data_IF_985132748530
#
_entry.id   IF_985132748530
#
_cell.length_a   1.000
_cell.length_b   1.000
_cell.length_c   1.000
_cell.angle_alpha   90.00
_cell.angle_beta   90.00
_cell.angle_gamma   90.00
#
_symmetry.space_group_name_H-M   'P 1'
#
loop_
_entity.id
_entity.type
_entity.pdbx_description
1 polymer ?
#
# COMPACT_ATOMS: atom_id res chain seq x y z
N UNK A 1 -52.30 71.69 -4.34
CA UNK A 1 -52.20 70.04 -3.98
C UNK A 1 -51.39 69.36 -2.61
N UNK A 2 -52.09 69.78 -1.78
CA UNK A 2 -50.84 69.66 -0.35
C UNK A 2 -50.50 66.87 -0.26
N UNK A 3 -49.21 67.05 -0.77
CA UNK A 3 -48.75 66.29 -0.72
C UNK A 3 -48.91 65.43 1.10
N UNK A 4 -49.55 64.38 1.29
CA UNK A 4 -49.33 63.98 2.43
C UNK A 4 -48.58 63.13 3.04
N UNK A 5 -47.11 63.91 4.01
CA UNK A 5 -46.16 63.90 4.21
C UNK A 5 -46.14 62.25 5.10
N UNK A 6 -47.23 62.07 5.82
CA UNK A 6 -47.18 60.65 6.72
C UNK A 6 -47.04 59.82 5.94
N UNK A 7 -47.70 60.11 4.68
CA UNK A 7 -48.05 58.37 3.82
C UNK A 7 -46.50 58.09 2.91
N UNK A 8 -46.30 59.08 3.18
CA UNK A 8 -44.63 59.13 2.05
C UNK A 8 -43.49 58.30 3.03
N UNK A 9 -43.48 59.11 4.55
CA UNK A 9 -42.74 58.39 5.92
C UNK A 9 -43.32 56.70 6.12
N UNK A 10 -44.31 56.46 6.10
CA UNK A 10 -44.73 55.37 5.71
C UNK A 10 -44.41 54.32 5.01
N UNK A 11 -44.90 54.47 3.82
CA UNK A 11 -44.04 54.41 2.49
C UNK A 11 -42.48 53.82 2.52
N UNK A 12 -41.26 55.09 2.77
CA UNK A 12 -40.07 55.08 3.33
C UNK A 12 -40.12 54.24 4.20
N UNK A 13 -40.19 54.17 5.47
CA UNK A 13 -40.14 53.05 6.50
C UNK A 13 -40.65 51.57 6.39
N UNK A 14 -41.41 51.26 5.46
CA UNK A 14 -41.59 49.82 4.99
C UNK A 14 -40.70 49.79 3.79
N UNK A 15 -40.34 50.51 3.12
CA UNK A 15 -39.42 49.88 1.75
C UNK A 15 -37.88 50.16 2.54
N UNK A 16 -37.49 50.33 3.70
CA UNK A 16 -36.20 50.32 4.12
C UNK A 16 -36.15 49.08 5.40
N UNK A 17 -37.89 48.53 5.68
CA UNK A 17 -37.62 47.40 6.17
C UNK A 17 -37.70 46.16 5.40
N UNK A 18 -37.74 46.37 3.95
CA UNK A 18 -37.37 44.88 3.37
C UNK A 18 -36.07 44.64 2.63
N UNK A 19 -35.37 46.04 2.99
CA UNK A 19 -33.85 46.05 2.59
C UNK A 19 -32.85 45.22 3.75
N UNK A 20 -33.57 44.61 4.86
CA UNK A 20 -32.88 44.22 5.89
C UNK A 20 -33.33 43.00 5.87
N UNK A 21 -33.65 42.02 5.06
CA UNK A 21 -34.04 40.30 5.33
C UNK A 21 -32.70 40.55 3.90
N UNK A 22 -31.55 40.63 4.21
CA UNK A 22 -30.35 40.23 3.53
C UNK A 22 -29.80 38.30 3.69
N UNK A 23 -29.97 37.76 2.94
CA UNK A 23 -29.61 36.70 3.39
C UNK A 23 -29.01 35.56 4.05
N UNK A 24 -28.46 36.07 5.09
CA UNK A 24 -27.15 35.48 5.80
C UNK A 24 -26.47 34.03 5.65
N UNK A 25 -27.61 33.51 4.72
CA UNK A 25 -26.82 31.94 4.34
C UNK A 25 -26.18 32.66 2.83
N UNK A 26 -24.17 32.64 3.26
CA UNK A 26 -23.59 32.49 2.00
C UNK A 26 -23.80 31.28 1.48
N UNK A 27 -23.58 31.33 0.49
CA UNK A 27 -23.82 29.70 -0.46
C UNK A 27 -22.38 29.07 0.22
N UNK A 28 -22.82 27.75 0.69
CA UNK A 28 -21.84 26.52 1.00
C UNK A 28 -21.83 26.36 -0.38
N UNK A 29 -20.51 26.25 -0.95
CA UNK A 29 -20.38 25.64 -2.00
C UNK A 29 -19.63 24.06 -1.29
N UNK A 30 -20.42 22.91 -1.48
CA UNK A 30 -20.07 21.84 -1.20
C UNK A 30 -19.37 21.13 -2.27
N UNK A 31 -18.32 20.88 -2.44
CA UNK A 31 -17.50 21.01 -3.75
C UNK A 31 -17.80 18.81 -3.76
N UNK A 32 -19.08 18.50 -4.20
CA UNK A 32 -19.16 17.20 -4.53
C UNK A 32 -18.39 16.68 -5.54
N UNK A 33 -17.61 16.90 -6.30
CA UNK A 33 -16.93 16.61 -7.04
C UNK A 33 -15.47 16.12 -6.42
N UNK A 34 -15.29 16.34 -5.42
CA UNK A 34 -13.89 15.96 -4.91
C UNK A 34 -13.89 15.91 -3.38
N UNK A 35 -13.37 14.37 -2.95
CA UNK A 35 -13.30 13.78 -1.49
C UNK A 35 -12.66 14.74 -1.25
N UNK A 36 -13.46 15.47 0.06
CA UNK A 36 -12.69 16.35 1.16
C UNK A 36 -11.85 16.07 2.10
N UNK A 37 -11.36 16.74 2.70
CA UNK A 37 -10.72 15.63 4.02
C UNK A 37 -11.55 15.47 5.04
N UNK A 38 -12.86 15.70 5.00
CA UNK A 38 -14.05 15.22 5.55
C UNK A 38 -14.32 13.74 5.34
N UNK A 39 -14.40 13.30 3.89
CA UNK A 39 -14.47 11.95 3.66
C UNK A 39 -13.52 11.02 5.19
N UNK A 40 -12.59 11.27 5.63
CA UNK A 40 -11.71 10.68 6.00
C UNK A 40 -11.70 10.30 7.55
N UNK A 41 -12.76 11.50 7.86
CA UNK A 41 -13.79 11.23 9.34
C UNK A 41 -14.40 10.22 9.07
N UNK A 42 -14.90 9.51 8.26
CA UNK A 42 -15.93 8.42 8.41
C UNK A 42 -14.60 7.00 8.04
N UNK A 43 -15.60 6.01 8.91
CA UNK A 43 -15.77 4.56 8.45
C UNK A 43 -14.73 4.00 7.13
N UNK A 44 -15.82 4.11 6.43
CA UNK A 44 -15.70 3.73 4.91
C UNK A 44 -14.64 4.79 4.22
N UNK A 45 -13.89 6.40 4.83
CA UNK A 45 -13.08 6.91 4.42
C UNK A 45 -11.53 6.62 5.03
N UNK A 46 -11.82 6.03 6.72
CA UNK A 46 -10.47 5.88 6.77
C UNK A 46 -10.15 4.00 5.94
N UNK A 47 -10.77 2.68 6.30
CA UNK A 47 -10.81 1.97 5.94
C UNK A 47 -10.82 1.56 4.09
N UNK A 48 -10.53 2.80 3.59
CA UNK A 48 -10.49 3.13 2.33
C UNK A 48 -9.30 3.68 2.08
N UNK A 49 -8.65 4.60 3.22
CA UNK A 49 -6.78 4.95 3.59
C UNK A 49 -6.35 4.14 3.44
N UNK A 50 -6.45 2.75 4.63
CA UNK A 50 -5.47 2.12 5.20
C UNK A 50 -5.71 1.03 3.70
N UNK A 51 -6.53 0.40 2.99
CA UNK A 51 -6.51 0.11 1.72
C UNK A 51 -5.64 0.71 0.18
N UNK A 52 -5.73 2.29 0.41
CA UNK A 52 -4.81 3.24 -0.74
C UNK A 52 -3.69 2.84 -0.27
N UNK A 53 -2.97 2.60 0.99
CA UNK A 53 -1.80 1.86 1.39
C UNK A 53 -0.81 0.64 0.65
N UNK A 54 -2.15 -0.21 0.29
CA UNK A 54 -1.38 -1.69 -0.28
C UNK A 54 -1.49 -1.32 -2.04
N UNK A 55 -1.66 -0.27 -2.63
CA UNK A 55 -1.84 -0.06 -3.72
C UNK A 55 -0.36 0.32 -4.51
N UNK A 56 0.48 0.79 -3.88
CA UNK A 56 2.07 1.11 -4.32
C UNK A 56 2.77 -0.73 -4.34
N UNK A 57 2.33 -1.36 -4.07
CA UNK A 57 2.77 -3.29 -3.48
C UNK A 57 2.66 -3.23 -5.02
N UNK A 58 1.71 -2.95 -5.70
CA UNK A 58 1.42 -3.44 -7.24
C UNK A 58 2.54 -3.23 -7.86
N UNK A 59 3.46 -1.50 -7.99
CA UNK A 59 3.99 -1.83 -9.16
C UNK A 59 5.67 -2.76 -9.19
N UNK A 60 5.93 -3.23 -7.67
CA UNK A 60 7.03 -4.37 -8.08
C UNK A 60 6.57 -5.68 -8.98
N UNK A 61 5.36 -5.77 -9.19
CA UNK A 61 4.91 -7.28 -9.76
C UNK A 61 4.38 -7.23 -11.10
N UNK A 62 4.42 -6.06 -12.10
CA UNK A 62 3.73 -5.89 -13.03
C UNK A 62 3.87 -5.33 -14.16
N UNK A 63 5.34 -5.09 -14.47
CA UNK A 63 5.91 -4.44 -15.53
C UNK A 63 7.30 -5.27 -15.69
N UNK A 64 7.61 -4.55 -16.90
CA UNK A 64 9.47 -4.45 -16.92
C UNK A 64 10.27 -4.47 -16.13
N UNK A 65 10.12 -3.47 -15.67
CA UNK A 65 10.85 -3.26 -13.78
C UNK A 65 10.91 -4.29 -13.08
N UNK A 66 9.76 -4.87 -12.88
CA UNK A 66 9.66 -6.00 -12.14
C UNK A 66 10.51 -7.19 -12.13
N UNK A 67 11.03 -7.60 -13.36
CA UNK A 67 11.93 -8.50 -13.43
C UNK A 67 13.37 -8.11 -14.00
N UNK A 68 13.53 -6.48 -14.23
CA UNK A 68 14.93 -6.11 -14.61
C UNK A 68 15.28 -5.49 -13.05
N UNK A 69 14.25 -4.98 -11.89
CA UNK A 69 15.09 -4.81 -10.65
C UNK A 69 15.56 -5.68 -9.78
N UNK A 70 14.70 -7.24 -10.04
CA UNK A 70 14.61 -7.96 -8.79
C UNK A 70 15.31 -9.21 -9.18
N UNK A 71 15.28 -9.42 -10.82
CA UNK A 71 15.82 -10.58 -11.29
C UNK A 71 17.21 -10.97 -12.58
N UNK A 72 17.43 -9.51 -12.73
CA UNK A 72 18.56 -9.28 -13.75
C UNK A 72 19.79 -9.04 -12.37
N UNK A 73 21.14 -9.09 -12.70
CA UNK A 73 21.98 -8.68 -12.65
C UNK A 73 22.43 -10.20 -11.41
N UNK A 74 22.13 -11.02 -11.88
CA UNK A 74 22.72 -12.91 -11.13
C UNK A 74 22.72 -13.53 -11.98
N UNK A 75 23.49 -14.59 -11.33
CA UNK A 75 24.17 -15.59 -12.53
C UNK A 75 22.60 -16.67 -12.89
N UNK A 76 21.70 -16.57 -12.75
CA UNK A 76 20.16 -17.39 -13.01
C UNK A 76 19.83 -16.74 -13.60
N UNK A 77 19.85 -14.90 -14.34
CA UNK A 77 19.02 -14.93 -15.02
C UNK A 77 19.87 -13.75 -16.16
N UNK A 78 19.37 -13.58 -17.18
CA UNK A 78 19.89 -12.73 -18.05
C UNK A 78 19.12 -12.00 -18.85
N UNK A 79 19.41 -10.90 -19.86
CA UNK A 79 18.19 -10.03 -20.83
C UNK A 79 18.17 -11.11 -21.90
N UNK A 80 17.39 -11.66 -22.40
CA UNK A 80 16.66 -11.58 -23.94
C UNK A 80 17.72 -11.27 -25.11
N UNK A 81 16.43 -11.06 -26.21
CA UNK A 81 17.29 -10.09 -27.50
C UNK A 81 16.95 -9.18 -27.55
N UNK A 82 15.77 -8.41 -26.51
CA UNK A 82 15.63 -7.04 -26.34
C UNK A 82 16.75 -6.37 -25.52
N UNK A 83 17.29 -5.25 -26.29
CA UNK A 83 18.59 -4.60 -25.50
C UNK A 83 17.61 -3.80 -24.43
N UNK A 84 16.39 -3.10 -24.62
CA UNK A 84 15.84 -2.67 -23.37
C UNK A 84 15.94 -2.94 -22.12
N UNK A 85 16.90 -2.07 -21.17
CA UNK A 85 17.13 -2.25 -19.48
C UNK A 85 18.39 -3.12 -19.27
N UNK A 86 19.50 -3.44 -20.11
CA UNK A 86 20.85 -4.34 -20.38
C UNK A 86 20.92 -3.85 -19.32
N UNK A 87 21.05 -2.76 -18.73
CA UNK A 87 21.98 -1.92 -17.91
C UNK A 87 22.20 -2.50 -16.22
N UNK A 88 20.71 -3.15 -16.39
CA UNK A 88 20.63 -3.86 -14.86
C UNK A 88 21.25 -5.49 -14.54
N UNK A 89 21.70 -6.12 -15.87
CA UNK A 89 22.67 -6.76 -16.08
C UNK A 89 23.85 -6.94 -15.96
N UNK A 90 24.57 -5.70 -16.65
CA UNK A 90 26.10 -5.80 -17.08
C UNK A 90 26.41 -4.41 -16.15
N UNK A 91 25.29 -3.77 -15.33
CA UNK A 91 25.97 -2.62 -14.32
C UNK A 91 26.77 -2.00 -14.52
N UNK A 92 26.42 -1.54 -16.49
CA UNK A 92 27.62 -0.05 -17.03
C UNK A 92 26.88 1.28 -16.25
N UNK A 93 27.74 1.99 -17.27
CA UNK A 93 27.88 3.42 -17.47
C UNK A 93 26.27 3.81 -17.71
N UNK A 94 25.24 3.14 -18.31
CA UNK A 94 23.82 3.58 -18.29
C UNK A 94 22.93 3.14 -17.10
N UNK A 95 23.19 2.46 -16.74
CA UNK A 95 22.28 2.50 -15.09
C UNK A 95 22.97 3.73 -14.03
N UNK A 96 22.59 5.19 -14.34
CA UNK A 96 23.05 6.24 -13.47
C UNK A 96 21.60 7.07 -12.81
N UNK A 97 21.83 8.14 -12.76
CA UNK A 97 20.75 8.56 -11.60
C UNK A 97 19.65 9.10 -12.10
N UNK A 98 19.63 9.37 -13.41
CA UNK A 98 18.03 9.94 -14.73
C UNK A 98 17.74 8.30 -14.88
N UNK A 99 17.92 7.16 -14.00
CA UNK A 99 17.20 5.56 -14.49
C UNK A 99 15.61 5.92 -14.06
N UNK A 100 14.68 6.04 -15.03
CA UNK A 100 13.26 5.91 -14.81
C UNK A 100 13.09 4.85 -13.69
N UNK A 101 13.10 3.60 -13.80
CA UNK A 101 13.12 2.78 -12.62
C UNK A 101 13.29 3.10 -11.88
N UNK A 102 14.58 3.26 -11.02
CA UNK A 102 15.17 3.56 -9.68
C UNK A 102 14.41 4.87 -9.12
N UNK A 103 13.76 5.94 -9.92
CA UNK A 103 13.18 6.97 -9.28
C UNK A 103 11.98 6.55 -9.32
N UNK A 104 11.61 5.53 -9.89
CA UNK A 104 9.64 5.58 -9.66
C UNK A 104 9.78 4.31 -8.23
N UNK A 105 10.95 3.60 -8.14
CA UNK A 105 10.90 2.02 -7.19
C UNK A 105 10.85 3.63 -6.05
N UNK A 106 11.47 4.86 -5.78
CA UNK A 106 11.80 5.80 -4.49
C UNK A 106 10.82 6.00 -4.49
N UNK A 107 10.01 7.11 -5.87
CA UNK A 107 8.49 7.47 -5.17
C UNK A 107 7.44 6.89 -5.13
N UNK A 108 7.31 5.76 -5.28
CA UNK A 108 6.02 5.03 -5.14
C UNK A 108 6.36 4.35 -4.24
N UNK A 109 7.47 4.23 -3.41
CA UNK A 109 7.40 3.39 -1.96
C UNK A 109 7.51 4.69 -1.24
N UNK A 110 7.78 5.96 -1.50
CA UNK A 110 7.15 6.93 -0.45
C UNK A 110 6.18 7.38 -0.50
N UNK A 111 5.39 7.18 -1.95
CA UNK A 111 3.77 7.64 -1.99
C UNK A 111 3.38 6.34 -0.36
N UNK A 112 3.79 5.33 -0.59
CA UNK A 112 3.39 4.11 0.30
C UNK A 112 3.44 4.71 1.68
N UNK A 113 4.72 4.86 2.39
CA UNK A 113 5.37 5.68 3.23
C UNK A 113 4.07 6.79 4.04
N UNK A 114 3.85 7.71 2.74
CA UNK A 114 3.13 8.54 3.18
C UNK A 114 1.50 8.33 3.55
N UNK A 115 1.07 7.16 2.66
CA UNK A 115 -0.37 7.20 3.24
C UNK A 115 -0.56 5.90 4.11
N UNK A 116 0.24 5.23 4.66
CA UNK A 116 0.44 5.34 6.12
C UNK A 116 0.54 5.83 7.28
N UNK A 117 1.16 6.38 6.75
CA UNK A 117 1.83 7.76 8.12
C UNK A 117 0.18 8.12 8.79
N UNK A 118 -0.11 9.02 7.27
CA UNK A 118 -1.16 9.62 7.46
C UNK A 118 -2.46 8.66 7.70
N UNK A 119 -2.63 7.17 7.52
CA UNK A 119 -3.64 6.27 8.08
C UNK A 119 -3.54 5.90 9.74
N UNK A 120 -2.18 6.14 10.04
CA UNK A 120 -1.62 5.68 11.33
C UNK A 120 -1.94 7.31 12.11
N UNK A 121 -2.18 8.51 11.56
CA UNK A 121 -2.15 9.64 12.45
C UNK A 121 -3.75 9.73 12.73
N UNK A 122 -4.76 9.64 11.39
CA UNK A 122 -5.86 9.72 11.68
C UNK A 122 -6.68 8.45 11.99
N UNK A 123 -6.35 7.47 12.46
CA UNK A 123 -6.90 6.57 13.28
C UNK A 123 -6.75 6.26 14.58
N UNK A 124 -5.58 6.90 14.70
CA UNK A 124 -5.21 7.40 16.45
C UNK A 124 -6.23 8.29 16.90
N UNK A 125 -6.10 9.30 15.95
CA UNK A 125 -7.70 10.62 16.18
C UNK A 125 -8.67 10.49 16.32
N UNK A 126 -9.15 9.42 15.69
CA UNK A 126 -10.37 9.01 15.43
C UNK A 126 -11.17 8.65 16.83
N UNK A 127 -12.70 8.81 17.08
CA UNK A 127 -13.04 9.06 18.19
C UNK A 127 -14.25 8.58 18.00
N UNK A 128 -14.99 7.80 17.50
CA UNK A 128 -16.39 7.71 17.44
C UNK A 128 -16.69 5.74 17.98
N UNK A 129 -17.00 5.54 19.01
CA UNK A 129 -17.78 4.56 19.18
C UNK A 129 -18.65 3.78 18.45
N UNK A 130 -19.30 4.18 17.83
CA UNK A 130 -20.27 3.96 17.22
C UNK A 130 -19.65 3.31 16.02
N UNK A 131 -19.04 3.46 15.45
CA UNK A 131 -17.90 3.05 14.03
C UNK A 131 -18.00 1.25 14.21
N UNK A 132 -18.38 0.37 13.36
CA UNK A 132 -17.88 -0.69 13.26
C UNK A 132 -17.12 -1.28 12.84
N UNK A 133 -15.69 -0.02 12.08
CA UNK A 133 -15.12 -1.06 11.45
C UNK A 133 -13.49 -0.42 12.92
N UNK A 134 -14.00 0.83 13.19
CA UNK A 134 -13.17 1.27 14.57
C UNK A 134 -13.53 1.83 15.73
N UNK A 135 -14.64 1.61 16.02
CA UNK A 135 -14.79 1.89 16.68
C UNK A 135 -14.42 1.14 18.57
N UNK A 136 -13.62 0.58 18.51
CA UNK A 136 -12.99 -0.25 19.15
C UNK A 136 -11.49 -0.09 20.02
N UNK A 137 -10.76 -0.09 20.89
CA UNK A 137 -9.40 0.07 20.87
C UNK A 137 -8.14 -1.28 20.00
N UNK A 138 -8.73 -2.65 20.35
CA UNK A 138 -8.62 -3.73 19.29
C UNK A 138 -8.94 -3.23 18.00
N UNK A 139 -9.63 -2.66 17.28
CA UNK A 139 -9.63 -2.17 15.92
C UNK A 139 -9.14 -1.28 15.32
N UNK A 140 -8.93 -0.23 15.95
CA UNK A 140 -8.03 1.06 15.83
C UNK A 140 -6.44 -0.12 15.68
N UNK A 141 -5.77 -0.75 16.76
CA UNK A 141 -5.06 -1.54 16.47
C UNK A 141 -4.42 -2.38 15.55
N UNK A 142 -5.68 -2.59 15.28
CA UNK A 142 -5.50 -3.63 13.77
C UNK A 142 -5.05 -3.25 12.93
N UNK A 143 -5.58 -2.32 12.55
CA UNK A 143 -5.57 -1.33 11.32
C UNK A 143 -4.15 -0.35 11.50
N UNK A 144 -3.60 0.05 12.52
CA UNK A 144 -2.33 0.36 12.64
C UNK A 144 -1.13 -0.70 12.70
N UNK A 145 -1.59 -1.27 12.96
CA UNK A 145 -0.44 -2.63 12.66
C UNK A 145 -0.28 -3.33 11.35
N UNK A 146 -1.49 -2.82 10.14
CA UNK A 146 -1.69 -3.20 9.13
C UNK A 146 -1.06 -2.39 8.31
N UNK A 147 -0.87 -1.06 8.88
CA UNK A 147 0.00 -0.14 8.31
C UNK A 147 1.40 0.36 8.01
N UNK A 148 2.01 -0.23 9.64
CA UNK A 148 3.30 -0.43 10.17
C UNK A 148 3.89 -1.34 9.60
N UNK A 149 3.02 -2.64 9.42
CA UNK A 149 3.53 -4.02 8.55
C UNK A 149 3.88 -3.04 7.01
N UNK A 150 3.24 -2.40 6.51
CA UNK A 150 3.16 -2.03 5.20
C UNK A 150 4.04 -1.22 5.20
N UNK A 151 4.75 -0.47 6.18
CA UNK A 151 6.09 1.17 6.05
C UNK A 151 6.78 0.59 6.25
N UNK A 152 7.49 -0.50 7.18
CA UNK A 152 8.03 -1.86 7.35
C UNK A 152 8.80 -2.26 5.63
N UNK A 153 7.71 -2.76 5.31
CA UNK A 153 7.62 -3.38 3.61
C UNK A 153 8.37 -2.47 2.57
N UNK A 154 7.73 -1.07 2.89
CA UNK A 154 8.41 -0.24 1.81
C UNK A 154 10.09 0.52 2.16
N UNK A 155 9.70 0.57 3.49
CA UNK A 155 11.51 0.56 3.96
C UNK A 155 12.14 0.02 3.61
N UNK A 156 12.13 -1.42 3.80
CA UNK A 156 12.56 -2.80 3.73
C UNK A 156 13.09 -2.84 2.14
N UNK A 157 12.62 -2.69 1.20
CA UNK A 157 12.30 -2.57 -0.25
C UNK A 157 13.58 -1.13 -0.57
N UNK A 158 13.36 -0.23 -0.35
CA UNK A 158 14.36 0.72 -0.69
C UNK A 158 15.68 0.84 0.22
N UNK A 159 16.08 0.01 1.51
CA UNK A 159 17.19 -0.07 2.33
C UNK A 159 18.10 -0.94 1.37
N UNK A 160 17.77 -1.81 1.02
CA UNK A 160 18.37 -3.11 0.32
C UNK A 160 18.94 -2.14 -1.21
N UNK A 161 18.04 -1.14 -1.67
CA UNK A 161 18.92 -0.49 -3.15
C UNK A 161 19.70 0.76 -2.89
N UNK A 162 18.92 1.62 -1.99
CA UNK A 162 19.84 2.59 -1.78
C UNK A 162 20.42 2.67 -0.57
N UNK A 163 20.79 1.69 0.29
CA UNK A 163 21.04 2.16 1.65
C UNK A 163 20.63 3.25 2.08
N UNK A 164 21.26 3.75 3.44
CA UNK A 164 20.72 4.97 4.04
C UNK A 164 19.68 5.66 3.40
N UNK A 165 17.88 6.17 3.64
CA UNK A 165 17.33 6.87 3.60
C UNK A 165 16.86 7.28 4.01
N UNK A 166 16.07 8.85 4.05
CA UNK A 166 15.26 9.31 4.57
C UNK A 166 14.13 8.43 5.34
N UNK A 167 14.02 8.85 6.74
CA UNK A 167 12.77 7.82 7.88
C UNK A 167 12.02 9.57 8.08
N UNK A 168 10.82 8.70 7.65
CA UNK A 168 9.92 10.12 7.49
C UNK A 168 8.79 8.92 8.01
N UNK A 169 8.17 9.34 9.51
CA UNK A 169 7.43 8.54 10.10
C UNK A 169 6.32 8.93 11.09
N UNK A 170 6.18 10.24 10.35
CA UNK A 170 5.02 10.83 10.59
C UNK A 170 4.50 11.50 9.59
N UNK A 171 3.34 12.13 10.01
CA UNK A 171 3.11 13.49 8.65
C UNK A 171 3.70 14.81 8.79
N UNK A 172 4.55 15.43 8.09
CA UNK A 172 4.81 16.67 8.31
C UNK A 172 3.73 17.76 8.20
N UNK A 173 3.66 18.79 9.49
CA UNK A 173 2.74 19.32 9.72
C UNK A 173 3.04 20.79 9.26
N UNK A 174 4.02 20.79 8.58
CA UNK A 174 4.68 22.18 7.66
C UNK A 174 5.03 21.73 5.89
N UNK A 175 4.93 22.54 5.34
CA UNK A 175 5.84 22.20 3.93
C UNK A 175 7.71 21.99 5.06
N UNK A 176 8.44 21.30 4.14
CA UNK A 176 9.23 20.39 4.41
C UNK A 176 9.82 19.97 3.08
N UNK A 177 11.51 20.61 3.02
CA UNK A 177 12.19 20.70 1.80
C UNK A 177 13.34 19.89 1.80
N UNK A 178 14.11 19.67 3.11
CA UNK A 178 14.99 19.27 3.69
C UNK A 178 14.83 17.63 3.94
N UNK A 179 15.49 16.85 3.72
CA UNK A 179 15.08 15.47 3.83
C UNK A 179 16.25 14.29 4.29
N UNK A 180 17.25 14.51 5.01
CA UNK A 180 18.46 13.89 5.56
C UNK A 180 18.41 12.81 5.76
N UNK A 181 19.09 12.25 4.37
CA UNK A 181 19.08 10.49 4.92
C UNK A 181 19.45 9.76 6.08
N UNK A 182 19.05 8.90 7.19
CA UNK A 182 19.29 8.53 7.76
C UNK A 182 20.57 7.17 7.56
N UNK A 183 21.00 6.70 8.61
CA UNK A 183 22.20 5.47 8.73
C UNK A 183 21.30 4.35 8.51
N UNK A 184 22.35 3.60 7.55
CA UNK A 184 21.25 2.09 6.65
C UNK A 184 20.89 1.39 8.41
N UNK A 185 22.19 1.53 9.53
CA UNK A 185 21.09 0.83 11.16
C UNK A 185 20.16 1.39 11.26
N UNK A 186 20.43 2.99 11.07
CA UNK A 186 18.78 3.48 11.83
C UNK A 186 17.36 3.30 10.95
N UNK A 187 17.49 2.86 9.48
CA UNK A 187 16.55 2.45 8.77
C UNK A 187 16.19 0.89 9.21
N UNK A 188 17.22 -0.14 9.33
CA UNK A 188 16.65 -1.28 9.80
C UNK A 188 15.64 -1.38 11.48
N UNK A 189 16.37 -0.51 12.26
CA UNK A 189 15.89 0.03 13.28
C UNK A 189 14.57 0.34 13.16
N UNK A 190 14.52 1.40 12.49
CA UNK A 190 12.79 1.76 12.37
C UNK A 190 11.68 0.03 11.40
N UNK A 191 12.60 -0.10 10.72
CA UNK A 191 11.86 -1.92 9.53
C UNK A 191 11.34 -2.53 10.58
N UNK A 192 12.49 -3.08 11.54
CA UNK A 192 12.34 -4.29 12.75
C UNK A 192 11.28 -3.76 13.86
N UNK A 193 11.57 -2.31 14.13
CA UNK A 193 10.45 -1.72 15.08
C UNK A 193 8.83 -1.92 14.41
N UNK A 194 8.67 -1.34 13.43
CA UNK A 194 7.38 -1.78 12.57
C UNK A 194 6.84 -3.03 12.20
N UNK A 195 7.61 -3.89 12.32
CA UNK A 195 7.30 -5.42 12.31
C UNK A 195 6.65 -6.14 13.64
N UNK A 196 8.03 -5.84 14.29
CA UNK A 196 7.88 -5.90 15.74
C UNK A 196 6.57 -5.62 16.55
N UNK A 197 6.32 -4.37 16.17
CA UNK A 197 4.87 -4.15 16.71
C UNK A 197 3.76 -4.14 16.36
N UNK A 198 3.66 -3.99 14.49
CA UNK A 198 2.48 -4.63 14.20
C UNK A 198 2.16 -6.16 14.41
N UNK A 199 3.17 -6.83 14.32
CA UNK A 199 2.49 -8.50 14.73
C UNK A 199 1.47 -9.45 15.44
N UNK A 200 1.78 -8.76 17.08
CA UNK A 200 0.56 -8.94 17.74
C UNK A 200 -0.60 -8.77 17.56
N UNK A 201 -0.79 -7.41 17.30
CA UNK A 201 -2.05 -6.42 16.89
C UNK A 201 -2.92 -7.62 15.54
N UNK A 202 -2.36 -7.98 14.84
CA UNK A 202 -2.77 -9.36 13.40
C UNK A 202 -3.03 -10.42 13.38
N UNK A 203 -3.85 -10.40 13.18
CA UNK A 203 -4.45 -12.25 12.67
C UNK A 203 -3.35 -13.03 11.93
N UNK A 204 -3.30 -14.37 12.21
CA UNK A 204 -2.67 -14.92 11.85
C UNK A 204 -2.66 -15.58 10.09
N UNK A 205 -4.09 -15.37 9.69
CA UNK A 205 -5.12 -15.43 8.48
C UNK A 205 -6.23 -14.93 8.23
N UNK A 206 -6.35 -14.26 7.08
CA UNK A 206 -7.08 -13.61 6.92
C UNK A 206 -8.43 -15.08 5.63
N UNK A 207 -9.81 -14.53 5.65
CA UNK A 207 -10.28 -15.63 4.76
C UNK A 207 -11.62 -14.75 4.11
N UNK A 208 -12.13 -15.02 3.21
CA UNK A 208 -12.91 -14.42 2.45
C UNK A 208 -12.53 -13.18 1.53
N UNK A 209 -13.49 -11.79 1.88
CA UNK A 209 -12.67 -10.31 1.34
C UNK A 209 -11.74 -10.21 1.63
N UNK A 210 -11.43 -10.44 2.97
CA UNK A 210 -10.37 -9.57 3.66
C UNK A 210 -8.34 -10.45 2.85
N UNK A 211 -8.57 -11.30 2.49
CA UNK A 211 -7.42 -12.53 1.94
C UNK A 211 -7.02 -11.13 1.39
N UNK A 212 -5.35 -11.65 1.58
CA UNK A 212 -3.67 -10.49 1.08
C UNK A 212 -3.89 -8.78 1.96
N UNK A 213 -4.80 -9.08 2.87
CA UNK A 213 -4.35 -8.33 3.56
C UNK A 213 -3.24 -8.78 4.77
N UNK A 214 -2.38 -7.60 5.61
CA UNK A 214 -0.80 -7.94 5.93
C UNK A 214 -1.58 -8.96 7.13
N UNK A 215 -0.81 -10.16 7.36
CA UNK A 215 -1.31 -10.69 8.26
C UNK A 215 0.02 -10.66 9.30
N UNK A 216 -0.15 -11.28 10.65
CA UNK A 216 0.79 -11.31 11.66
C UNK A 216 2.13 -12.54 10.90
N UNK A 217 1.97 -13.29 10.27
CA UNK A 217 2.68 -14.43 9.22
C UNK A 217 3.53 -13.32 8.46
N UNK A 218 2.87 -12.51 7.63
CA UNK A 218 3.38 -11.80 6.68
C UNK A 218 4.52 -10.77 7.86
N UNK A 219 4.10 -10.08 8.79
CA UNK A 219 4.89 -9.05 9.41
C UNK A 219 5.99 -9.88 10.19
N UNK A 220 5.71 -11.25 10.85
CA UNK A 220 7.17 -12.06 11.32
C UNK A 220 7.98 -12.54 10.30
N UNK A 221 7.40 -12.44 9.08
CA UNK A 221 8.44 -13.58 7.85
C UNK A 221 9.42 -12.13 7.53
N UNK A 222 8.89 -10.95 6.96
CA UNK A 222 9.56 -9.70 6.89
C UNK A 222 10.48 -9.71 7.76
N UNK A 223 9.75 -9.60 9.53
CA UNK A 223 10.86 -9.55 10.45
C UNK A 223 12.05 -10.21 10.40
N UNK A 224 11.59 -11.53 9.94
CA UNK A 224 13.24 -12.71 10.52
C UNK A 224 13.76 -12.81 9.49
N UNK A 225 13.52 -12.33 7.69
CA UNK A 225 13.87 -11.40 6.69
C UNK A 225 15.22 -10.00 7.00
N UNK A 226 14.01 -9.09 7.86
CA UNK A 226 15.04 -7.82 8.03
C UNK A 226 16.08 -8.04 9.41
N UNK A 227 16.29 -8.58 10.27
CA UNK A 227 16.83 -9.77 11.19
C UNK A 227 17.87 -10.41 10.32
N UNK A 228 17.81 -11.16 9.23
CA UNK A 228 19.28 -11.91 8.73
C UNK A 228 19.55 -11.00 7.53
N UNK A 229 19.21 -10.40 6.97
CA UNK A 229 19.65 -9.26 6.55
C UNK A 229 20.59 -7.89 7.24
N UNK A 230 19.95 -7.74 8.03
CA UNK A 230 20.72 -7.26 9.13
C UNK A 230 22.07 -7.76 9.97
N UNK A 231 21.64 -9.26 9.99
CA UNK A 231 22.75 -9.74 10.82
C UNK A 231 23.49 -10.66 9.60
N UNK A 232 23.79 -10.34 9.26
CA UNK A 232 24.26 -11.51 7.13
C UNK A 232 25.30 -10.84 7.20
N UNK A 233 25.22 -9.19 7.60
CA UNK A 233 26.77 -8.26 6.38
C UNK A 233 27.71 -8.49 6.96
N UNK A 234 28.73 -9.08 6.34
CA UNK A 234 30.36 -9.50 6.64
C UNK A 234 31.12 -7.70 7.07
N UNK A 235 31.12 -6.80 5.82
CA UNK A 235 31.91 -6.23 5.44
C UNK A 235 31.02 -4.16 5.71
N UNK A 236 29.36 -4.66 5.39
CA UNK A 236 28.91 -3.45 5.47
C UNK A 236 28.11 -3.12 7.06
N UNK A 237 28.37 -2.43 7.46
CA UNK A 237 27.90 -1.53 8.77
C UNK A 237 26.17 -1.61 8.69
N UNK A 238 25.30 -2.73 9.31
CA UNK A 238 23.94 -2.36 8.75
C UNK A 238 23.49 -1.88 10.36
N UNK A 239 24.03 -2.18 10.90
CA UNK A 239 23.56 -2.26 12.59
C UNK A 239 23.43 -3.22 13.29
N UNK A 240 24.32 -4.26 12.79
CA UNK A 240 23.85 -5.73 13.28
C UNK A 240 24.54 -6.06 14.72
N UNK A 241 23.49 -6.97 15.45
CA UNK A 241 23.28 -7.06 16.89
C UNK A 241 23.48 -8.84 17.01
N UNK A 242 24.61 -9.13 17.80
CA UNK A 242 24.42 -10.85 18.07
C UNK A 242 23.55 -11.29 18.69
N UNK A 243 22.21 -10.58 18.76
CA UNK A 243 21.05 -11.32 18.93
C UNK A 243 19.80 -11.42 17.23
N UNK A 244 20.76 -11.00 16.64
CA UNK A 244 20.03 -11.09 15.25
C UNK A 244 19.68 -12.51 14.66
N UNK A 245 20.55 -13.33 14.65
CA UNK A 245 20.32 -14.84 14.34
C UNK A 245 19.34 -15.60 15.27
N UNK A 246 19.58 -15.25 16.73
CA UNK A 246 18.69 -15.74 17.50
C UNK A 246 16.83 -15.08 16.93
N UNK A 247 16.89 -13.97 16.88
CA UNK A 247 15.55 -13.13 16.28
C UNK A 247 15.20 -13.96 14.92
N UNK A 248 15.78 -14.12 13.84
CA UNK A 248 15.65 -14.97 13.28
C UNK A 248 15.02 -16.45 13.06
N UNK A 249 15.76 -17.15 14.18
CA UNK A 249 15.28 -18.51 14.44
C UNK A 249 13.73 -18.19 15.18
N UNK A 250 13.27 -17.37 15.95
CA UNK A 250 12.79 -16.76 17.09
C UNK A 250 11.65 -16.60 15.98
N UNK A 251 11.07 -15.80 15.38
CA UNK A 251 10.43 -15.59 14.46
C UNK A 251 9.87 -16.40 12.95
N UNK A 252 10.79 -16.57 12.62
CA UNK A 252 10.76 -17.91 11.26
C UNK A 252 10.32 -19.09 12.39
N UNK A 253 10.39 -19.62 13.10
CA UNK A 253 9.77 -20.54 13.56
C UNK A 253 8.20 -20.81 14.33
N UNK A 254 8.13 -18.84 14.69
CA UNK A 254 6.90 -19.35 15.05
C UNK A 254 5.86 -18.90 13.88
N UNK A 255 6.30 -18.48 13.10
CA UNK A 255 5.17 -18.81 11.65
C UNK A 255 5.25 -19.81 11.27
N UNK A 256 6.13 -20.46 11.14
CA UNK A 256 6.06 -22.46 10.74
C UNK A 256 5.15 -22.96 11.48
N UNK A 257 4.98 -23.15 12.92
CA UNK A 257 4.41 -23.11 13.88
C UNK A 257 2.74 -23.14 14.06
N UNK A 258 2.78 -21.80 14.36
CA UNK A 258 1.48 -21.33 14.48
C UNK A 258 0.75 -20.56 13.60
N UNK A 259 1.45 -20.20 11.92
CA UNK A 259 0.64 -19.73 11.34
C UNK A 259 -0.13 -20.28 10.35
N UNK A 260 -0.54 -21.19 10.83
CA UNK A 260 -1.37 -22.20 9.87
C UNK A 260 -0.97 -22.67 8.47
N UNK A 261 -0.17 -21.88 7.37
CA UNK A 261 0.33 -21.84 6.53
C UNK A 261 0.94 -23.74 6.35
N UNK A 262 0.98 -23.70 5.21
CA UNK A 262 1.30 -25.45 4.41
C UNK A 262 2.31 -25.12 3.02
N UNK A 263 3.07 -26.19 3.26
CA UNK A 263 3.12 -26.20 1.56
C UNK A 263 2.55 -26.69 0.46
N UNK A 264 2.33 -26.29 -0.68
CA UNK A 264 1.75 -27.19 -1.56
C UNK A 264 2.31 -28.36 -1.76
N UNK A 265 1.51 -29.37 -2.24
CA UNK A 265 2.23 -30.91 -2.57
C UNK A 265 2.46 -30.52 -3.89
N UNK A 266 2.10 -30.00 -4.78
CA UNK A 266 2.62 -29.70 -6.00
C UNK A 266 2.81 -28.49 -6.26
N UNK A 267 4.19 -28.02 -6.53
CA UNK A 267 4.78 -26.62 -6.73
C UNK A 267 4.33 -25.88 -8.04
N UNK A 268 3.90 -27.03 -8.80
CA UNK A 268 2.83 -26.35 -10.10
C UNK A 268 1.35 -25.64 -9.36
N UNK A 269 0.98 -25.70 -7.97
CA UNK A 269 -0.15 -25.21 -7.66
C UNK A 269 0.34 -23.69 -7.32
N UNK A 270 1.41 -23.23 -7.16
CA UNK A 270 1.58 -22.09 -6.85
C UNK A 270 1.75 -21.00 -8.08
N UNK A 271 1.60 -21.75 -8.96
CA UNK A 271 1.77 -20.37 -10.55
C UNK A 271 0.12 -21.31 -11.12
N UNK A 272 -0.69 -21.95 -11.06
CA UNK A 272 -1.63 -22.34 -11.75
C UNK A 272 -2.88 -21.28 -11.67
N UNK A 273 -2.28 -21.08 -12.78
CA UNK A 273 -3.85 -19.63 -12.97
C UNK A 273 -5.27 -20.59 -13.63
N UNK A 274 -5.68 -21.33 -12.46
CA UNK A 274 -6.73 -21.86 -13.41
C UNK A 274 -7.75 -20.79 -13.34
N UNK A 275 -8.25 -20.83 -14.78
CA UNK A 275 -9.33 -20.14 -15.45
C UNK A 275 -10.82 -21.60 -15.41
N UNK A 276 -11.50 -21.20 -15.12
CA UNK A 276 -12.83 -22.56 -14.47
C UNK A 276 -13.19 -23.54 -15.02
N UNK A 277 -12.40 -23.59 -15.69
CA UNK A 277 -11.57 -25.61 -16.35
C UNK A 277 -10.16 -25.98 -16.83
N UNK A 278 -9.33 -25.41 -16.14
CA UNK A 278 -8.23 -25.50 -16.31
C UNK A 278 -7.49 -26.28 -17.72
N UNK A 279 -8.08 -25.24 -18.72
CA UNK A 279 -7.34 -24.95 -19.51
C UNK A 279 -6.74 -23.30 -20.12
N UNK A 280 -5.50 -23.48 -20.89
CA UNK A 280 -4.93 -22.65 -21.16
C UNK A 280 -5.85 -22.23 -22.43
N UNK A 281 -6.45 -21.17 -22.89
CA UNK A 281 -7.07 -21.14 -24.31
C UNK A 281 -5.77 -20.76 -25.22
N UNK A 282 -5.97 -21.63 -26.40
CA UNK A 282 -5.07 -21.06 -27.74
C UNK A 282 -5.61 -19.13 -27.73
N UNK A 283 -4.52 -18.65 -28.18
CA UNK A 283 -4.98 -17.02 -28.33
C UNK A 283 -5.92 -17.46 -29.52
N UNK A 284 -6.91 -16.44 -29.72
CA UNK A 284 -7.49 -16.93 -31.06
C UNK A 284 -6.71 -15.78 -32.10
N UNK A 285 -6.85 -16.35 -33.20
CA UNK A 285 -6.32 -15.74 -34.42
C UNK A 285 -6.55 -13.90 -34.92
N UNK A 286 -7.52 -13.97 -33.99
CA UNK A 286 -7.43 -12.00 -33.79
C UNK A 286 -7.24 -11.43 -32.82
N UNK A 287 -6.62 -12.04 -31.69
CA UNK A 287 -6.45 -11.18 -30.71
C UNK A 287 -7.87 -11.05 -29.64
N UNK A 288 -9.37 -11.49 -29.77
CA UNK A 288 -10.43 -11.20 -29.12
C UNK A 288 -10.87 -12.12 -28.07
N UNK A 289 -10.98 -11.06 -27.05
CA UNK A 289 -11.19 -11.92 -25.62
C UNK A 289 -12.19 -12.80 -25.79
N UNK A 290 -12.35 -14.23 -25.07
CA UNK A 290 -13.34 -15.25 -25.42
C UNK A 290 -14.76 -14.50 -24.16
N UNK A 291 -16.21 -15.08 -24.65
CA UNK A 291 -16.52 -14.53 -24.23
C UNK A 291 -17.30 -16.06 -23.37
N UNK A 292 -17.42 -15.67 -22.01
CA UNK A 292 -18.23 -16.72 -21.23
C UNK A 292 -17.56 -16.89 -19.91
N UNK A 293 -16.34 -16.51 -19.48
CA UNK A 293 -15.90 -17.42 -18.05
C UNK A 293 -15.43 -16.46 -17.46
N UNK A 294 -16.87 -16.59 -16.04
CA UNK A 294 -15.81 -15.45 -14.88
C UNK A 294 -15.52 -16.58 -13.91
N UNK A 295 -13.68 -16.62 -13.80
CA UNK A 295 -13.20 -17.02 -12.90
C UNK A 295 -13.59 -17.07 -11.68
N UNK A 296 -13.48 -17.97 -11.13
CA UNK A 296 -13.13 -18.13 -9.44
C UNK A 296 -11.82 -17.60 -9.11
N UNK A 297 -12.35 -16.47 -8.26
CA UNK A 297 -10.96 -15.78 -7.36
C UNK A 297 -10.07 -16.24 -6.54
N UNK A 298 -10.55 -17.67 -6.30
CA UNK A 298 -10.09 -18.54 -5.41
C UNK A 298 -8.84 -18.91 -5.46
N UNK A 299 -9.10 -19.34 -6.79
CA UNK A 299 -7.52 -20.50 -7.21
C UNK A 299 -5.79 -19.65 -7.16
N UNK A 300 -5.29 -18.72 -7.21
CA UNK A 300 -4.14 -18.32 -7.18
C UNK A 300 -3.80 -17.71 -5.78
N UNK A 301 -4.78 -17.44 -4.81
CA UNK A 301 -4.91 -16.70 -3.79
C UNK A 301 -5.42 -17.88 -2.59
N UNK A 302 -5.72 -18.84 -2.53
CA UNK A 302 -6.28 -19.83 -1.99
C UNK A 302 -4.92 -20.81 -1.47
N UNK A 303 -3.83 -20.92 -2.07
CA UNK A 303 -2.86 -21.69 -1.48
C UNK A 303 -2.60 -21.74 -0.07
N UNK A 304 -2.49 -22.59 0.56
CA UNK A 304 -2.02 -22.43 1.79
C UNK A 304 -0.41 -22.12 2.05
N UNK A 305 -0.19 -22.17 1.30
CA UNK A 305 1.99 -21.50 1.19
C UNK A 305 1.82 -20.78 1.18
N UNK A 306 0.79 -19.50 0.71
CA UNK A 306 1.36 -17.97 0.27
C UNK A 306 1.02 -16.96 1.60
N UNK A 307 1.97 -16.91 2.61
CA UNK A 307 2.10 -16.42 3.62
C UNK A 307 1.59 -14.23 3.15
N UNK A 308 1.49 -14.17 2.09
CA UNK A 308 1.46 -12.72 1.48
C UNK A 308 1.23 -12.76 -0.31
N UNK A 309 0.42 -11.72 -0.66
CA UNK A 309 0.42 -11.45 -2.14
C UNK A 309 0.14 -10.21 -1.82
N UNK A 310 0.52 -9.46 -2.84
CA UNK A 310 -0.39 -8.14 -3.36
C UNK A 310 -1.54 -8.53 -3.70
N UNK A 311 -2.86 -8.25 -3.59
CA UNK A 311 -3.99 -8.75 -3.83
C UNK A 311 -4.52 -8.25 -4.89
N UNK A 312 -4.59 -8.71 -5.57
CA UNK A 312 -5.04 -8.45 -7.36
C UNK A 312 -6.89 -8.62 -7.32
N UNK A 313 -7.67 -7.89 -7.67
CA UNK A 313 -9.33 -7.73 -7.44
C UNK A 313 -10.31 -8.91 -7.72
N UNK A 314 -11.36 -9.43 -7.11
CA UNK A 314 -12.09 -9.97 -7.43
C UNK A 314 -12.73 -9.50 -8.95
N UNK A 315 -12.83 -8.36 -9.84
CA UNK A 315 -13.07 -8.11 -10.59
C UNK A 315 -11.95 -8.14 -12.10
N UNK A 316 -12.87 -9.25 -12.83
CA UNK A 316 -12.46 -9.90 -14.37
C UNK A 316 -12.54 -9.13 -15.54
N UNK A 317 -13.04 -7.82 -15.37
CA UNK A 317 -13.30 -6.96 -16.33
C UNK A 317 -12.65 -5.80 -16.71
N UNK A 318 -11.88 -5.63 -15.80
CA UNK A 318 -10.37 -4.83 -15.39
C UNK A 318 -9.06 -6.24 -16.43
N UNK A 319 -9.15 -6.95 -16.39
CA UNK A 319 -8.08 -7.82 -17.40
C UNK A 319 -7.68 -6.90 -18.62
N UNK A 320 -6.80 -6.80 -18.83
CA UNK A 320 -6.55 -6.98 -20.54
C UNK A 320 -5.94 -5.78 -21.11
N UNK A 321 -5.66 -4.56 -20.00
CA UNK A 321 -4.81 -3.34 -20.78
C UNK A 321 -3.26 -3.25 -20.47
N UNK A 322 -2.52 -3.97 -21.34
CA UNK A 322 -1.21 -4.04 -21.45
C UNK A 322 -0.35 -4.86 -20.60
N UNK A 323 -0.27 -5.95 -21.33
CA UNK A 323 0.61 -7.20 -21.01
C UNK A 323 0.38 -7.01 -19.41
N UNK A 324 -0.19 -6.89 -18.83
CA UNK A 324 -0.13 -6.58 -17.37
C UNK A 324 -1.06 -8.06 -16.80
N UNK A 325 -0.40 -9.01 -16.45
CA UNK A 325 -0.81 -10.23 -15.58
C UNK A 325 -1.55 -8.83 -14.47
N UNK A 326 -2.95 -9.17 -14.54
CA UNK A 326 -3.86 -9.59 -13.43
C UNK A 326 -3.61 -7.79 -12.44
N UNK A 327 -4.12 -6.88 -12.38
CA UNK A 327 -3.43 -5.91 -11.47
C UNK A 327 -4.85 -4.96 -10.75
N UNK A 328 -5.61 -5.02 -10.21
CA UNK A 328 -6.99 -4.71 -9.70
C UNK A 328 -6.78 -4.13 -8.00
N UNK A 329 -7.03 -3.44 -7.40
CA UNK A 329 -7.82 -4.15 -5.77
C UNK A 329 -9.49 -3.10 -5.91
N UNK A 330 -10.19 -3.46 -5.19
CA UNK A 330 -11.24 -3.17 -5.22
C UNK A 330 -12.18 -1.71 -4.79
#
# INVERSE_FOLDING_TARGET
MKLNTYKIFWMMAGTLAIVSVSCKKFIKEELVTTLTEDYYKTDAGLEDLVKSAYAPLQWKYTGEQSYAMYNFGVDEFREGDQFNNVRYNDYDANLNSNDAFVNDLWTNNYAGIRRCNQGIEMISQFNDGTSKLLGTAAQKELRIAELKALRGYYYFQMVQQFGGIPLITAVPGKPQYEFPRASVAQVYDQIINDFKSAGPSLPWRYTGVDRGRATRAMAYHFLAKAYLTRGSAVTEARGQKPTDMDSVIFYANDVIVNSGHTLEADYGNLFNAAYPDGRIPPLGENGAPPTGSKAKIDANNASNEIIFAAQFSSNLVLAGTNNQTHMFYP
#
